data_IF_209819304400
#
_entry.id   IF_209819304400
#
_cell.length_a   1.000
_cell.length_b   1.000
_cell.length_c   1.000
_cell.angle_alpha   90.00
_cell.angle_beta   90.00
_cell.angle_gamma   90.00
#
_symmetry.space_group_name_H-M   'P 1'
#
loop_
_entity.id
_entity.type
_entity.pdbx_description
1 polymer ?
#
# COMPACT_ATOMS: atom_id res chain seq x y z
N UNK A 1 -9.54 -15.44 -40.77
CA UNK A 1 -8.01 -14.80 -40.59
C UNK A 1 -8.56 -14.37 -39.69
N UNK A 2 -8.36 -14.86 -38.28
CA UNK A 2 -8.98 -14.28 -37.12
C UNK A 2 -7.50 -13.68 -36.59
N UNK A 3 -7.00 -12.75 -36.58
CA UNK A 3 -6.23 -11.67 -35.72
C UNK A 3 -6.99 -11.52 -34.49
N UNK A 4 -7.14 -12.27 -33.52
CA UNK A 4 -7.62 -12.50 -31.93
C UNK A 4 -5.90 -11.64 -31.28
N UNK A 5 -5.40 -10.51 -31.83
CA UNK A 5 -5.02 -10.09 -30.77
C UNK A 5 -5.75 -10.06 -29.60
N UNK A 6 -4.98 -10.99 -28.61
CA UNK A 6 -5.20 -11.08 -27.31
C UNK A 6 -4.88 -9.69 -26.75
N UNK A 7 -6.20 -9.19 -26.46
CA UNK A 7 -6.02 -8.02 -25.45
C UNK A 7 -5.28 -8.75 -24.08
N UNK A 8 -4.67 -8.82 -23.73
CA UNK A 8 -4.39 -8.91 -22.18
C UNK A 8 -4.49 -8.17 -21.52
N UNK A 9 -5.56 -7.69 -21.09
CA UNK A 9 -6.39 -7.04 -20.12
C UNK A 9 -5.65 -7.68 -18.96
N UNK A 10 -4.58 -6.98 -18.16
CA UNK A 10 -3.87 -7.23 -17.46
C UNK A 10 -4.73 -6.00 -16.39
N UNK A 11 -5.83 -7.06 -15.49
CA UNK A 11 -6.26 -6.68 -14.44
C UNK A 11 -5.06 -6.07 -13.28
N UNK A 12 -4.92 -4.77 -12.60
CA UNK A 12 -4.41 -4.62 -11.69
C UNK A 12 -3.99 -5.18 -10.37
N UNK A 13 -2.83 -5.64 -10.30
CA UNK A 13 -3.10 -6.01 -8.89
C UNK A 13 -3.61 -5.92 -7.84
N UNK A 14 -4.10 -6.39 -6.58
CA UNK A 14 -4.57 -5.94 -5.55
C UNK A 14 -3.98 -5.19 -4.18
N UNK A 15 -2.37 -5.10 -5.00
CA UNK A 15 -1.60 -4.09 -4.32
C UNK A 15 -1.50 -2.75 -5.37
N UNK A 16 -1.99 -3.05 -6.27
CA UNK A 16 -2.28 -1.45 -7.62
C UNK A 16 -3.44 -1.02 -7.08
N UNK A 17 -4.51 -1.83 -6.54
CA UNK A 17 -5.97 -1.01 -6.16
C UNK A 17 -5.92 -0.95 -5.11
N UNK A 18 -4.81 -0.86 -4.13
CA UNK A 18 -4.14 -0.22 -2.50
C UNK A 18 -3.77 0.87 -3.05
N UNK A 19 -3.14 0.81 -3.40
CA UNK A 19 -1.63 2.18 -3.81
C UNK A 19 -2.47 2.92 -4.51
N UNK A 20 -3.21 2.67 -5.37
CA UNK A 20 -4.21 4.03 -6.28
C UNK A 20 -5.21 4.45 -4.61
N UNK A 21 -6.16 3.35 -3.87
CA UNK A 21 -7.00 3.96 -2.86
C UNK A 21 -6.17 4.67 -2.19
N UNK A 22 -4.62 4.89 -1.83
CA UNK A 22 -4.25 5.46 -0.58
C UNK A 22 -2.77 5.53 -1.25
N UNK A 23 -3.32 7.09 -2.12
CA UNK A 23 -1.88 8.06 -3.01
C UNK A 23 -0.93 7.99 -2.24
N UNK A 24 -1.53 8.95 -1.24
CA UNK A 24 -0.72 9.82 -0.21
C UNK A 24 0.43 8.25 0.63
N UNK A 25 0.49 6.97 0.28
CA UNK A 25 1.20 5.93 1.30
C UNK A 25 1.70 5.28 -0.21
N UNK A 26 3.25 4.69 0.07
CA UNK A 26 4.01 3.98 -0.38
C UNK A 26 3.71 2.33 0.23
N UNK A 27 3.48 1.64 -0.50
CA UNK A 27 2.78 0.01 -0.23
C UNK A 27 4.02 -1.06 -1.49
N UNK A 28 4.70 -1.62 -0.62
CA UNK A 28 5.02 -2.53 -1.08
C UNK A 28 5.32 -3.68 -0.21
N UNK A 29 6.22 -4.97 -0.69
CA UNK A 29 6.08 -6.28 -0.04
C UNK A 29 8.00 -6.13 0.51
N UNK A 30 7.64 -6.43 1.57
CA UNK A 30 8.91 -6.69 2.21
C UNK A 30 9.50 -8.38 1.71
N UNK A 31 10.80 -8.27 1.92
CA UNK A 31 11.92 -9.37 1.28
C UNK A 31 12.14 -10.11 2.66
N UNK A 32 12.01 -11.50 2.65
CA UNK A 32 12.98 -12.35 4.08
C UNK A 32 14.29 -12.91 3.12
N UNK A 33 15.19 -12.97 4.42
CA UNK A 33 16.84 -13.13 3.47
C UNK A 33 16.71 -14.65 2.62
N UNK A 34 15.51 -15.22 3.31
CA UNK A 34 15.28 -16.32 3.14
C UNK A 34 14.53 -16.87 1.61
N UNK A 35 14.63 -15.71 0.45
CA UNK A 35 13.95 -15.62 -0.85
C UNK A 35 12.25 -15.80 -0.29
N UNK A 36 11.61 -15.85 0.56
CA UNK A 36 10.45 -15.82 0.42
C UNK A 36 9.89 -14.23 0.50
N UNK A 37 8.36 -13.84 0.05
CA UNK A 37 7.83 -12.97 0.33
C UNK A 37 7.70 -12.78 1.85
N UNK A 38 8.09 -11.44 2.28
CA UNK A 38 7.52 -11.00 3.90
C UNK A 38 6.04 -9.80 3.75
N UNK A 39 6.50 -9.45 4.53
CA UNK A 39 4.70 -9.05 4.97
C UNK A 39 4.58 -8.12 4.37
N UNK A 40 3.43 -7.43 3.97
CA UNK A 40 3.13 -6.27 3.18
C UNK A 40 3.17 -4.96 4.32
N UNK A 41 4.02 -3.74 3.86
CA UNK A 41 4.57 -2.74 4.43
C UNK A 41 4.09 -1.71 3.49
N UNK A 42 3.54 -0.66 4.43
CA UNK A 42 3.32 0.51 3.95
C UNK A 42 4.08 1.62 4.80
N UNK A 43 4.07 2.97 3.85
CA UNK A 43 5.00 4.27 4.74
C UNK A 43 4.18 5.21 4.48
N UNK A 44 4.29 6.66 4.73
CA UNK A 44 3.76 7.51 4.23
C UNK A 44 4.38 8.46 2.97
N UNK A 45 3.93 8.89 2.00
CA UNK A 45 4.59 9.61 1.11
C UNK A 45 4.88 11.02 1.58
N UNK A 46 6.14 11.11 2.00
CA UNK A 46 6.74 12.55 2.59
C UNK A 46 8.13 12.22 1.65
N UNK A 47 7.67 14.05 1.33
CA UNK A 47 8.63 14.39 0.27
C UNK A 47 10.57 14.67 1.31
N UNK A 48 10.57 14.30 2.35
CA UNK A 48 11.40 13.82 3.53
C UNK A 48 11.68 12.79 4.43
N UNK A 49 12.71 12.26 4.06
CA UNK A 49 12.52 10.84 4.73
C UNK A 49 12.49 11.21 6.22
N UNK A 50 11.48 11.45 7.21
CA UNK A 50 11.78 11.87 8.67
C UNK A 50 11.80 10.13 8.74
N UNK A 51 13.16 9.94 9.65
CA UNK A 51 13.58 8.83 10.67
C UNK A 51 12.38 8.35 11.71
N UNK A 52 11.46 9.15 11.91
CA UNK A 52 10.26 9.27 12.28
C UNK A 52 8.74 8.48 11.89
N UNK A 53 9.12 8.46 10.31
CA UNK A 53 8.38 7.75 9.71
C UNK A 53 7.42 6.27 10.07
N UNK A 54 6.20 6.30 10.56
CA UNK A 54 5.52 5.32 10.54
C UNK A 54 5.93 3.89 9.25
N UNK A 55 5.68 2.87 9.84
CA UNK A 55 5.86 1.97 8.89
C UNK A 55 4.66 1.00 8.96
N UNK A 56 3.83 0.90 8.84
CA UNK A 56 2.54 -0.03 8.96
C UNK A 56 2.94 -1.08 8.33
N UNK A 57 2.54 -2.55 8.90
CA UNK A 57 2.90 -3.87 8.46
C UNK A 57 1.82 -4.97 8.63
N UNK A 58 1.50 -6.02 7.81
CA UNK A 58 1.17 -6.87 7.55
C UNK A 58 1.53 -7.90 7.14
N UNK A 59 1.10 -9.44 7.87
CA UNK A 59 1.36 -10.62 6.85
C UNK A 59 0.42 -10.22 5.33
N UNK A 60 -0.66 -10.01 5.35
CA UNK A 60 -1.57 -10.31 3.99
C UNK A 60 -2.51 -8.53 4.17
N UNK A 61 -2.76 -8.14 2.94
CA UNK A 61 -2.75 -6.62 2.21
C UNK A 61 -4.42 -6.72 2.79
N UNK A 62 -5.34 -7.08 3.20
CA UNK A 62 -6.24 -6.72 3.91
C UNK A 62 -6.15 -6.05 4.99
N UNK A 63 -5.57 -6.85 5.91
CA UNK A 63 -5.06 -6.12 7.19
C UNK A 63 -4.38 -4.63 7.16
N UNK A 64 -3.49 -5.01 5.94
CA UNK A 64 -2.71 -3.75 5.73
C UNK A 64 -3.33 -2.58 5.54
N UNK A 65 -4.90 -2.89 4.63
CA UNK A 65 -5.90 -1.95 4.24
C UNK A 65 -6.36 -1.75 5.64
N UNK A 66 -6.52 -2.24 6.36
CA UNK A 66 -7.40 -1.75 7.73
C UNK A 66 -6.61 -0.92 8.19
N UNK A 67 -5.60 -1.35 8.64
CA UNK A 67 -4.36 0.09 9.39
C UNK A 67 -4.20 1.26 8.71
N UNK A 68 -4.67 1.10 7.15
CA UNK A 68 -3.81 2.69 6.45
C UNK A 68 -5.26 2.72 6.65
N UNK A 69 -6.58 2.76 7.05
CA UNK A 69 -8.01 3.25 7.23
C UNK A 69 -8.01 4.03 8.86
N UNK A 70 -7.60 3.11 9.51
CA UNK A 70 -7.55 3.25 10.63
C UNK A 70 -6.63 4.57 11.17
N UNK A 71 -5.32 4.85 10.39
CA UNK A 71 -4.32 5.53 10.50
C UNK A 71 -4.93 7.16 9.62
N UNK A 72 -5.68 7.02 8.72
CA UNK A 72 -6.04 8.13 8.05
C UNK A 72 -7.40 8.92 9.08
N UNK A 73 -8.15 8.30 9.39
CA UNK A 73 -9.27 8.53 10.30
C UNK A 73 -8.56 8.85 11.43
N UNK A 74 -7.31 8.37 12.36
CA UNK A 74 -6.94 9.26 13.18
C UNK A 74 -6.23 10.65 12.87
N UNK A 75 -5.46 10.87 11.89
CA UNK A 75 -5.03 11.77 11.29
C UNK A 75 -6.07 13.14 10.80
N UNK A 76 -7.08 12.32 9.94
CA UNK A 76 -8.09 13.29 10.46
C UNK A 76 -9.00 13.82 11.52
N UNK A 77 -9.43 12.91 12.38
CA UNK A 77 -9.92 13.74 13.56
C UNK A 77 -8.68 14.65 14.53
N UNK A 78 -7.52 14.60 14.08
CA UNK A 78 -6.31 14.96 14.98
C UNK A 78 -6.34 16.26 14.15
N UNK A 79 -6.48 16.60 13.27
CA UNK A 79 -5.96 17.87 11.85
C UNK A 79 -7.63 19.00 11.92
N UNK A 80 -8.37 18.26 13.19
CA UNK A 80 -9.99 19.04 12.68
C UNK A 80 -10.08 19.70 14.35
N UNK A 81 -8.96 19.52 15.02
CA UNK A 81 -8.83 20.39 16.49
C UNK A 81 -7.74 21.39 16.75
N UNK A 82 -7.07 21.82 15.31
CA UNK A 82 -6.69 23.51 15.53
C UNK A 82 -7.47 24.43 14.51
#
# INVERSE_FOLDING_TARGET
>A
MDDERATLLFSPSAAEILQADFPGWLIWRDFKPEGEHGDWCARRHTSSPSPDAVVLRHTDLEGLRELLESHEKQQEQEGRDD
#
